data_IF_661627924249
#
_entry.id   IF_661627924249
#
_cell.length_a   1.000
_cell.length_b   1.000
_cell.length_c   1.000
_cell.angle_alpha   90.00
_cell.angle_beta   90.00
_cell.angle_gamma   90.00
#
_symmetry.space_group_name_H-M   'P 1'
#
loop_
_entity.id
_entity.type
_entity.pdbx_description
1 polymer ?
#
# COMPACT_ATOMS: atom_id res chain seq x y z
N UNK A 1 -11.45 -10.40 -13.69
CA UNK A 1 -10.61 -10.38 -13.13
C UNK A 1 -10.22 -10.33 -11.84
N UNK A 2 -9.31 -11.25 -11.52
CA UNK A 2 -9.11 -11.42 -10.08
C UNK A 2 -8.77 -9.97 -9.45
N UNK A 3 -8.39 -9.49 -8.12
CA UNK A 3 -7.60 -8.76 -7.70
C UNK A 3 -7.36 -9.46 -6.63
N UNK A 4 -5.74 -9.33 -6.78
CA UNK A 4 -5.02 -9.71 -5.61
C UNK A 4 -4.32 -8.44 -4.48
N UNK A 5 -4.22 -8.92 -3.55
CA UNK A 5 -3.71 -8.08 -2.26
C UNK A 5 -2.15 -7.85 -2.35
N UNK A 6 -1.63 -6.36 -2.71
CA UNK A 6 -0.33 -6.54 -2.83
C UNK A 6 0.63 -5.49 -1.98
N UNK A 7 0.20 -4.90 -0.91
CA UNK A 7 0.62 -4.41 0.42
C UNK A 7 -0.31 -3.62 1.38
N UNK A 8 -0.16 -3.67 2.53
CA UNK A 8 -1.46 -3.31 3.73
C UNK A 8 -0.37 -2.14 3.75
N UNK A 9 -0.89 -0.77 3.65
CA UNK A 9 -0.11 0.57 4.07
C UNK A 9 -0.48 0.67 5.73
N UNK A 10 0.50 0.89 6.58
CA UNK A 10 0.55 1.19 8.02
C UNK A 10 -0.62 2.83 8.00
N UNK A 11 0.01 3.53 7.44
CA UNK A 11 0.15 5.01 7.49
C UNK A 11 -0.67 5.67 6.35
N UNK A 12 -1.22 6.74 6.59
CA UNK A 12 -2.09 7.64 5.01
C UNK A 12 -1.05 8.29 4.37
N UNK A 13 0.52 8.68 4.73
CA UNK A 13 1.22 9.15 3.92
C UNK A 13 2.02 7.88 3.10
N UNK A 14 1.74 6.70 3.66
CA UNK A 14 2.48 5.90 2.59
C UNK A 14 1.48 5.13 1.74
N UNK A 15 -0.12 5.28 2.23
CA UNK A 15 -1.00 4.67 1.40
C UNK A 15 -0.96 5.56 0.28
N UNK A 16 -0.94 6.67 0.18
CA UNK A 16 -0.58 8.00 -0.46
C UNK A 16 0.60 7.71 -1.93
N UNK A 17 2.04 7.77 -1.14
CA UNK A 17 2.84 7.25 -2.03
C UNK A 17 3.00 6.09 -2.30
N UNK A 18 2.12 4.91 -1.71
CA UNK A 18 2.01 3.88 -2.89
C UNK A 18 1.24 4.01 -4.10
N UNK A 19 0.17 4.78 -3.78
CA UNK A 19 -1.02 4.61 -4.57
C UNK A 19 -0.36 5.94 -5.89
N UNK A 20 0.42 6.86 -5.37
CA UNK A 20 1.10 7.58 -6.35
C UNK A 20 2.49 6.61 -7.47
N UNK A 21 2.84 6.36 -6.87
CA UNK A 21 3.76 5.32 -7.27
C UNK A 21 3.12 4.21 -8.65
N UNK A 22 1.88 3.54 -8.11
CA UNK A 22 1.21 2.60 -9.14
C UNK A 22 0.67 3.06 -10.19
N UNK A 23 0.21 4.50 -9.87
CA UNK A 23 -1.11 5.41 -10.98
C UNK A 23 0.79 5.70 -11.85
N UNK A 24 1.67 6.18 -11.28
CA UNK A 24 2.24 6.67 -12.02
C UNK A 24 3.30 5.60 -13.12
N UNK A 25 2.95 4.52 -13.13
CA UNK A 25 3.44 3.23 -13.94
C UNK A 25 2.43 2.62 -14.50
N UNK A 26 0.90 3.23 -14.81
CA UNK A 26 -0.14 2.99 -15.39
C UNK A 26 -1.51 1.16 -14.94
N UNK A 27 -0.28 1.26 -13.29
CA UNK A 27 -1.25 0.03 -12.70
C UNK A 27 -2.57 0.08 -12.36
N UNK A 28 -3.54 -0.11 -12.24
CA UNK A 28 -4.74 0.67 -11.96
C UNK A 28 -4.98 -0.06 -10.16
N UNK A 29 -4.72 0.36 -9.37
CA UNK A 29 -5.26 -0.06 -8.25
C UNK A 29 -6.50 0.19 -7.10
N UNK A 30 -6.65 -0.43 -6.13
CA UNK A 30 -8.31 -0.13 -5.50
C UNK A 30 -7.59 -0.64 -3.88
N UNK A 31 -8.22 0.61 -3.60
CA UNK A 31 -7.57 0.60 -1.72
C UNK A 31 -9.44 -0.27 -1.42
N UNK A 32 -8.87 -1.61 -0.90
CA UNK A 32 -10.04 -2.03 0.04
C UNK A 32 -9.46 -1.47 1.76
N UNK A 33 -10.33 -0.80 2.50
CA UNK A 33 -9.89 -0.23 3.49
C UNK A 33 -9.49 0.99 4.38
N UNK A 34 -9.71 1.03 4.92
CA UNK A 34 -9.46 2.70 5.46
C UNK A 34 -10.15 3.56 5.52
N UNK A 35 -10.37 4.19 6.59
CA UNK A 35 -11.61 5.03 6.96
C UNK A 35 -11.69 5.75 5.66
N UNK A 36 -12.92 6.30 5.71
CA UNK A 36 -14.54 6.73 4.70
C UNK A 36 -13.87 8.41 5.37
N UNK A 37 -12.92 9.11 5.81
CA UNK A 37 -13.20 10.05 6.82
C UNK A 37 -12.51 11.38 5.81
N UNK A 38 -12.30 11.35 3.98
CA UNK A 38 -11.82 12.35 3.02
C UNK A 38 -13.15 12.90 2.89
N UNK A 39 -14.57 12.93 3.08
CA UNK A 39 -15.39 13.59 2.87
C UNK A 39 -16.17 14.60 3.96
N UNK A 40 -15.17 14.89 4.99
CA UNK A 40 -15.22 15.77 5.88
C UNK A 40 -13.78 16.80 6.31
N UNK A 41 -13.60 17.80 5.90
CA UNK A 41 -12.54 18.48 6.39
C UNK A 41 -12.59 18.63 7.83
N UNK A 42 -11.91 18.07 8.65
CA UNK A 42 -11.94 18.90 9.97
C UNK A 42 -11.35 17.35 10.79
N UNK A 43 -12.02 16.07 10.50
CA UNK A 43 -11.69 15.13 11.81
C UNK A 43 -11.02 13.88 11.34
N UNK A 44 -9.70 13.86 11.75
CA UNK A 44 -8.52 13.10 11.76
C UNK A 44 -8.89 12.05 12.84
N UNK A 45 -9.62 10.86 12.71
CA UNK A 45 -9.94 9.89 13.21
C UNK A 45 -8.84 8.86 12.92
N UNK A 46 -8.11 8.65 13.99
CA UNK A 46 -6.85 8.09 13.80
C UNK A 46 -7.11 6.64 14.19
N UNK A 47 -7.29 5.75 12.84
CA UNK A 47 -7.98 4.04 13.30
C UNK A 47 -7.74 3.79 12.39
N UNK A 48 -6.20 2.62 13.06
CA UNK A 48 -5.98 1.27 12.83
C UNK A 48 -6.56 0.06 12.04
N UNK A 49 -7.53 0.74 10.81
CA UNK A 49 -7.65 0.34 9.52
C UNK A 49 -7.02 -0.55 9.25
N UNK A 50 -6.46 -1.48 9.00
CA UNK A 50 -4.99 -2.24 8.07
C UNK A 50 -5.91 -1.81 6.38
N UNK A 51 -5.18 -0.58 5.78
CA UNK A 51 -5.57 -0.22 4.30
C UNK A 51 -4.92 -1.53 3.52
N UNK A 52 -5.71 -2.21 2.39
CA UNK A 52 -5.02 -2.99 1.93
C UNK A 52 -5.47 -2.49 0.19
N UNK A 53 -4.11 -2.21 -0.49
CA UNK A 53 -3.51 -2.15 -1.93
C UNK A 53 -3.92 -3.74 -2.75
N UNK A 54 -4.91 -3.75 -3.59
CA UNK A 54 -5.06 -4.38 -4.66
C UNK A 54 -4.97 -3.80 -5.73
N UNK A 55 -4.27 -4.93 -6.90
CA UNK A 55 -4.27 -4.57 -8.15
C UNK A 55 -4.65 -5.70 -9.12
N UNK A 56 -4.91 -5.54 -10.49
CA UNK A 56 -5.22 -6.94 -11.08
C UNK A 56 -4.07 -8.23 -11.43
N UNK A 57 -4.32 -9.22 -11.16
CA UNK A 57 -3.05 -10.39 -10.80
C UNK A 57 -2.67 -10.24 -12.27
N UNK A 58 -2.78 -9.93 -13.75
CA UNK A 58 -1.79 -9.45 -14.20
C UNK A 58 -0.88 -8.58 -13.90
N UNK A 59 -0.55 -7.21 -13.33
CA UNK A 59 -0.19 -6.51 -12.47
C UNK A 59 0.82 -6.82 -11.47
N UNK A 60 0.52 -8.21 -10.55
CA UNK A 60 0.78 -7.65 -9.06
C UNK A 60 2.07 -8.08 -9.01
N UNK A 61 2.99 -9.00 -9.69
CA UNK A 61 4.18 -8.94 -9.65
C UNK A 61 4.95 -7.33 -10.06
N UNK A 62 4.40 -7.06 -11.12
CA UNK A 62 4.88 -5.30 -11.23
C UNK A 62 5.01 -4.77 -9.81
N UNK A 63 3.59 -4.63 -9.40
CA UNK A 63 3.27 -3.70 -8.43
C UNK A 63 4.10 -4.00 -7.19
N UNK A 64 4.30 -5.54 -7.00
CA UNK A 64 5.21 -5.81 -5.51
C UNK A 64 6.70 -5.01 -5.80
N UNK A 65 7.31 -5.67 -6.88
CA UNK A 65 8.60 -4.63 -7.12
C UNK A 65 8.34 -3.34 -7.07
N UNK A 66 7.42 -2.95 -7.77
CA UNK A 66 7.45 -1.71 -7.25
C UNK A 66 6.95 -1.30 -5.62
N UNK A 67 6.14 -1.94 -5.08
CA UNK A 67 6.28 -1.36 -3.51
C UNK A 67 7.10 -2.04 -2.73
N UNK A 68 7.99 -2.87 -3.13
CA UNK A 68 9.65 -3.19 -2.06
C UNK A 68 10.02 -2.02 -1.68
N UNK A 69 10.19 -1.18 -2.32
CA UNK A 69 10.74 0.37 -1.46
C UNK A 69 9.75 0.53 -0.15
N UNK A 70 9.22 -0.33 0.14
CA UNK A 70 8.46 0.52 1.56
C UNK A 70 8.15 -0.85 2.19
N UNK A 71 8.43 -2.15 2.25
CA UNK A 71 8.49 -3.36 3.02
C UNK A 71 9.87 -2.65 3.26
N UNK A 72 9.71 -2.70 4.51
CA UNK A 72 10.40 -2.19 5.75
C UNK A 72 12.09 -3.31 5.59
N UNK A 73 13.14 -3.14 5.14
CA UNK A 73 14.33 -3.83 5.38
C UNK A 73 14.21 -4.66 6.51
N UNK A 74 13.82 -5.71 6.46
CA UNK A 74 14.21 -7.10 7.75
C UNK A 74 15.76 -6.89 7.53
N UNK A 75 15.37 -6.05 9.15
CA UNK A 75 16.97 -5.28 9.24
C UNK A 75 17.88 -6.73 8.70
N UNK A 76 19.30 -6.43 8.20
CA UNK A 76 20.39 -7.22 8.22
C UNK A 76 20.78 -8.25 9.61
N UNK A 77 19.93 -9.78 9.31
CA UNK A 77 20.60 -10.50 10.17
C UNK A 77 21.92 -10.51 10.14
N UNK A 78 22.60 -9.40 11.06
CA UNK A 78 24.22 -9.69 11.75
C UNK A 78 24.26 -11.07 12.13
N UNK A 79 24.51 -11.50 11.29
CA UNK A 79 25.25 -12.94 12.31
C UNK A 79 26.14 -12.86 12.94
N UNK A 80 25.56 -13.26 13.94
CA UNK A 80 26.20 -13.64 15.59
C UNK A 80 27.56 -14.07 15.28
N UNK A 81 28.85 -13.20 15.82
CA UNK A 81 30.48 -13.95 15.08
C UNK A 81 30.74 -13.80 17.21
#
# INVERSE_FOLDING_TARGET
MPLVAVASPTSEPERAAMVSLLDANDIPCLVRGGNFATLLPGLRIGTSGTATLMVPESLAARARELLAVFAEPAGPDEPDG
#
